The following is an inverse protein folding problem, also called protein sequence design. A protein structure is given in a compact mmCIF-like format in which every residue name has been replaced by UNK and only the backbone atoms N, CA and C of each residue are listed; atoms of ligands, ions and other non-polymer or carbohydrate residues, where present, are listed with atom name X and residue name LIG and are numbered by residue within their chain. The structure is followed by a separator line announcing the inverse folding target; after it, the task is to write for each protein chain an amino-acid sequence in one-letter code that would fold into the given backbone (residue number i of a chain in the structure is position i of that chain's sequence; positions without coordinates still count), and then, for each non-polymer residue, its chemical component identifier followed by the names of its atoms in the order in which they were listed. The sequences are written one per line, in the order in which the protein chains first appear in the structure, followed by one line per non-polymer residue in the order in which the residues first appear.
data_IF_908420955172
#
_entry.id   IF_908420955172
#
_cell.length_a   1.000
_cell.length_b   1.000
_cell.length_c   1.000
_cell.angle_alpha   90.00
_cell.angle_beta   90.00
_cell.angle_gamma   90.00
#
_symmetry.space_group_name_H-M   'P 1'
#
loop_
_entity.id
_entity.type
_entity.pdbx_description
1 polymer ?
#
# COMPACT_ATOMS: atom_id res chain seq x y z
N UNK A 1 14.44 19.93 4.62
CA UNK A 1 13.38 19.63 5.75
C UNK A 1 11.71 20.22 5.07
N UNK A 2 11.02 19.53 4.54
CA UNK A 2 9.90 19.55 3.71
C UNK A 2 8.59 19.05 4.41
N UNK A 3 8.20 19.81 5.31
CA UNK A 3 6.76 19.38 6.23
C UNK A 3 5.72 19.99 5.56
N UNK A 4 4.73 19.11 5.14
CA UNK A 4 3.46 20.57 4.95
C UNK A 4 3.06 19.84 3.07
N UNK A 5 2.07 18.15 3.28
CA UNK A 5 1.34 17.97 2.84
C UNK A 5 1.45 16.78 3.11
N UNK A 6 0.91 15.86 4.00
CA UNK A 6 0.18 15.13 4.42
C UNK A 6 -0.56 14.76 2.79
N UNK A 7 -0.16 13.80 2.08
CA UNK A 7 -1.59 13.40 0.47
C UNK A 7 -2.79 12.73 1.75
N UNK A 8 -3.68 13.25 1.08
CA UNK A 8 -4.81 12.63 1.44
C UNK A 8 -4.44 10.73 1.06
N UNK A 9 -4.12 10.74 0.30
CA UNK A 9 -3.60 8.84 0.01
C UNK A 9 -2.40 8.78 1.71
N UNK A 10 -1.54 9.18 2.21
CA UNK A 10 -1.05 9.05 3.52
C UNK A 10 -1.62 7.63 4.18
N UNK A 11 -2.75 8.41 4.62
CA UNK A 11 -4.09 7.82 5.57
C UNK A 11 -4.64 6.75 4.63
N UNK A 12 -4.02 6.17 3.59
CA UNK A 12 -4.49 5.27 2.74
C UNK A 12 -3.10 3.97 2.69
N UNK A 13 -2.42 4.50 2.66
CA UNK A 13 -0.70 3.88 1.92
C UNK A 13 -1.10 2.63 3.15
N UNK A 14 -0.81 2.73 4.20
CA UNK A 14 -1.42 1.47 5.54
C UNK A 14 -2.44 0.47 5.06
N UNK A 15 -3.40 1.13 4.33
CA UNK A 15 -4.32 0.16 3.93
C UNK A 15 -4.42 -0.75 2.77
N UNK A 16 -3.71 0.19 1.76
CA UNK A 16 -3.34 -0.26 0.17
C UNK A 16 -2.28 -0.98 0.66
N UNK A 17 -1.19 -1.33 1.30
CA UNK A 17 -0.13 -1.64 2.01
C UNK A 17 -0.55 -3.57 2.78
N UNK A 18 -1.36 -3.45 3.25
CA UNK A 18 -1.82 -4.33 4.26
C UNK A 18 -2.99 -5.14 2.61
N UNK A 19 -3.68 -4.52 1.82
CA UNK A 19 -4.13 -5.18 0.99
C UNK A 19 -3.74 -6.10 -0.29
N UNK A 20 -2.47 -5.53 -0.34
CA UNK A 20 -1.23 -6.05 -1.39
C UNK A 20 -0.56 -7.29 -0.30
N UNK A 21 -0.62 -7.23 0.72
CA UNK A 21 0.22 -8.07 1.62
C UNK A 21 -0.84 -9.75 1.64
N UNK A 22 -2.18 -9.81 1.77
CA UNK A 22 -3.15 -10.26 1.88
C UNK A 22 -3.36 -11.15 -0.09
N UNK A 23 -3.33 -10.54 -0.58
CA UNK A 23 -2.69 -10.98 -2.20
C UNK A 23 -1.77 -11.55 -2.67
N UNK A 24 -0.62 -11.21 -1.74
CA UNK A 24 0.84 -11.75 -1.95
C UNK A 24 0.49 -13.18 -1.48
N UNK A 25 -0.10 -13.34 -0.40
CA UNK A 25 -0.26 -15.08 -0.06
C UNK A 25 -1.29 -15.99 -1.53
N UNK A 26 -2.65 -15.18 -2.05
CA UNK A 26 -3.11 -15.49 -2.82
C UNK A 26 -3.18 -15.82 -4.25
N UNK A 27 -1.99 -14.91 -4.91
CA UNK A 27 -1.57 -14.81 -6.18
C UNK A 27 -1.37 -16.13 -6.56
N UNK A 28 -2.16 -16.51 -8.16
CA UNK A 28 -1.77 -17.97 -8.84
C UNK A 28 -1.82 -17.88 -9.89
N UNK A 29 -1.56 -16.89 -10.89
CA UNK A 29 -1.24 -16.29 -12.24
C UNK A 29 -0.56 -15.51 -12.61
N UNK A 30 -0.05 -15.13 -13.76
CA UNK A 30 0.45 -14.02 -14.50
C UNK A 30 0.04 -12.79 -14.01
N UNK A 31 -1.29 -12.72 -14.27
CA UNK A 31 -2.06 -11.33 -14.48
C UNK A 31 -2.37 -11.05 -13.10
N UNK A 32 -2.17 -11.91 -11.68
CA UNK A 32 -2.35 -11.28 -10.18
C UNK A 32 -1.06 -11.17 -9.87
N UNK A 33 0.25 -11.87 -10.40
CA UNK A 33 1.72 -11.65 -10.55
C UNK A 33 2.13 -10.10 -10.70
N UNK A 34 1.74 -9.81 -12.52
CA UNK A 34 1.76 -8.60 -12.76
C UNK A 34 1.59 -7.11 -12.11
N UNK A 35 0.10 -7.45 -11.43
CA UNK A 35 -0.40 -6.38 -11.00
C UNK A 35 -0.19 -6.14 -9.27
N UNK A 36 0.37 -7.12 -8.59
CA UNK A 36 0.97 -7.29 -7.25
C UNK A 36 1.85 -6.60 -8.02
N UNK A 37 2.85 -7.07 -9.05
CA UNK A 37 4.21 -6.37 -8.99
C UNK A 37 4.20 -4.81 -9.16
N UNK A 38 3.47 -4.62 -9.79
CA UNK A 38 3.06 -3.13 -10.06
C UNK A 38 2.92 -2.19 -9.59
N UNK A 39 2.16 -2.75 -8.44
CA UNK A 39 1.37 -2.50 -7.47
C UNK A 39 1.88 -1.89 -6.01
N UNK A 40 2.95 -3.16 -6.11
CA UNK A 40 4.62 -2.90 -5.00
C UNK A 40 5.20 -1.74 -5.47
N UNK A 41 5.40 -1.47 -7.03
CA UNK A 41 6.52 -0.72 -7.34
C UNK A 41 5.74 0.66 -7.21
N UNK A 42 4.66 0.94 -7.25
CA UNK A 42 3.98 2.48 -7.49
C UNK A 42 3.49 2.87 -6.03
N UNK A 43 3.52 1.27 -4.92
CA UNK A 43 3.79 1.87 -2.97
C UNK A 43 5.41 2.56 -3.16
N UNK A 44 6.01 1.57 -3.61
CA UNK A 44 7.82 2.21 -3.32
C UNK A 44 7.64 3.55 -3.71
N UNK A 45 7.26 4.25 -4.94
CA UNK A 45 7.21 5.75 -5.57
C UNK A 45 6.41 6.23 -4.92
N UNK A 46 5.76 6.29 -3.95
CA UNK A 46 4.69 7.07 -3.52
C UNK A 46 3.60 7.66 -5.11
N UNK A 47 3.20 6.65 -5.38
CA UNK A 47 2.02 6.90 -6.39
C UNK A 47 0.94 6.09 -6.03
N UNK A 48 0.05 6.58 -5.48
CA UNK A 48 -0.57 6.40 -4.73
C UNK A 48 -2.21 5.83 -5.26
N UNK A 49 -2.20 6.50 -6.56
CA UNK A 49 -3.06 6.29 -7.78
C UNK A 49 -2.84 5.12 -8.73
N UNK A 50 -1.69 4.99 -9.48
CA UNK A 50 -0.92 3.89 -9.47
C UNK A 50 -1.73 2.57 -8.41
N UNK A 51 -1.64 2.73 -7.64
CA UNK A 51 -1.40 1.28 -6.84
C UNK A 51 -2.83 1.03 -6.44
N UNK A 52 -3.73 2.10 -6.37
CA UNK A 52 -5.38 1.79 -6.47
C UNK A 52 -5.59 1.18 -7.79
N UNK A 53 -5.06 1.94 -8.76
CA UNK A 53 -5.32 1.10 -9.94
C UNK A 53 -4.67 -0.44 -9.92
N UNK A 54 -3.17 -0.36 -9.77
CA UNK A 54 -2.69 -1.74 -10.00
C UNK A 54 -3.80 -2.55 -9.13
N UNK A 55 -4.42 -2.40 -8.18
CA UNK A 55 -5.11 -3.14 -6.99
C UNK A 55 -6.23 -3.42 -7.68
N UNK A 56 -7.14 -2.68 -8.29
CA UNK A 56 -8.53 -2.64 -9.19
C UNK A 56 -8.22 -4.07 -10.02
N UNK A 57 -6.91 -4.08 -10.65
CA UNK A 57 -6.80 -4.80 -11.98
C UNK A 57 -6.18 -6.14 -11.11
N UNK A 58 -5.71 -6.13 -10.02
CA UNK A 58 -5.53 -7.40 -9.65
C UNK A 58 -6.66 -8.22 -8.94
N UNK A 59 -7.49 -7.76 -8.43
CA UNK A 59 -8.98 -8.12 -8.18
C UNK A 59 -9.95 -8.62 -8.91
N UNK A 60 -9.52 -8.09 -10.41
CA UNK A 60 -10.58 -7.92 -11.61
C UNK A 60 -10.74 -9.79 -11.52
N UNK A 61 -12.14 -10.32 -11.68
CA UNK A 61 -12.55 -11.40 -12.01
C UNK A 61 -11.89 -11.91 -13.22
N UNK A 62 -11.70 -13.25 -13.86
CA UNK A 62 -10.94 -13.83 -14.44
C UNK A 62 -11.40 -13.64 -15.82
N UNK A 63 -12.46 -13.70 -16.40
CA UNK A 63 -13.80 -13.16 -17.52
C UNK A 63 -13.67 -12.05 -17.80
N UNK A 64 -13.37 -11.17 -17.28
CA UNK A 64 -13.20 -9.74 -17.21
C UNK A 64 -11.97 -8.82 -17.70
N UNK A 65 -10.84 -9.99 -17.65
CA UNK A 65 -9.04 -9.45 -17.70
C UNK A 65 -8.53 -9.51 -18.64
N UNK A 66 -9.48 -9.74 -19.76
CA UNK A 66 -8.88 -10.00 -21.53
C UNK A 66 -9.47 -8.29 -22.36
N UNK A 67 -10.73 -8.16 -21.63
CA UNK A 67 -11.73 -6.94 -22.13
C UNK A 67 -11.03 -5.45 -21.47
N UNK A 68 -10.07 -5.40 -20.44
CA UNK A 68 -9.77 -4.07 -19.90
C UNK A 68 -8.17 -4.20 -19.97
N UNK A 69 -7.24 -4.93 -20.57
CA UNK A 69 -5.74 -4.77 -20.37
C UNK A 69 -5.21 -5.49 -21.41
N UNK A 70 -4.73 -5.32 -22.55
CA UNK A 70 -3.67 -6.07 -23.70
C UNK A 70 -2.14 -6.01 -24.05
N UNK A 71 -2.14 -5.98 -22.12
CA UNK A 71 -0.72 -5.45 -22.74
C UNK A 71 0.14 -6.52 -22.29
N UNK A 72 1.79 -6.68 -22.39
CA UNK A 72 2.35 -8.18 -21.87
C UNK A 72 1.96 -7.85 -20.48
N UNK A 73 1.91 -9.74 -20.06
CA UNK A 73 1.81 -10.01 -18.79
C UNK A 73 3.59 -11.25 -18.89
N UNK A 74 3.99 -10.79 -17.65
CA UNK A 74 5.23 -11.54 -17.16
C UNK A 74 5.30 -12.88 -17.42
N UNK A 75 6.39 -13.74 -17.87
CA UNK A 75 6.31 -15.28 -18.14
C UNK A 75 6.71 -15.74 -17.03
N UNK A 76 7.70 -15.17 -16.36
CA UNK A 76 8.56 -14.93 -14.82
C UNK A 76 7.57 -15.45 -13.84
N UNK A 77 7.42 -16.57 -13.21
CA UNK A 77 6.27 -16.67 -11.91
C UNK A 77 6.71 -15.56 -10.74
N UNK A 78 6.54 -15.56 -9.76
CA UNK A 78 6.46 -15.27 -8.66
C UNK A 78 7.85 -16.01 -7.45
N UNK A 79 9.21 -15.66 -7.73
CA UNK A 79 9.92 -16.32 -6.79
C UNK A 79 9.80 -16.33 -5.33
N UNK A 80 10.07 -17.48 -4.70
CA UNK A 80 9.88 -17.52 -3.06
C UNK A 80 10.67 -16.00 -2.53
N UNK A 81 11.79 -16.12 -2.93
CA UNK A 81 12.74 -14.75 -2.60
C UNK A 81 12.33 -13.62 -2.74
N UNK A 82 11.51 -13.28 -4.27
CA UNK A 82 10.82 -11.75 -4.22
C UNK A 82 9.78 -11.75 -3.35
N UNK A 83 9.15 -12.80 -3.36
CA UNK A 83 7.92 -12.88 -2.12
C UNK A 83 8.22 -12.66 -0.96
N UNK A 84 9.43 -12.87 -0.37
CA UNK A 84 9.83 -12.21 0.87
C UNK A 84 10.30 -11.16 0.85
N UNK A 85 10.89 -10.73 -0.10
CA UNK A 85 11.50 -9.33 -0.17
C UNK A 85 9.60 -7.93 -0.45
N UNK A 86 9.00 -8.45 -1.20
CA UNK A 86 7.59 -7.53 -1.08
C UNK A 86 7.22 -7.70 0.58
N UNK A 87 6.90 -8.82 1.12
CA UNK A 87 6.55 -9.29 2.27
C UNK A 87 7.16 -8.26 3.24
N UNK A 88 8.33 -8.64 3.12
CA UNK A 88 9.45 -7.43 3.90
C UNK A 88 9.05 -5.63 3.52
N UNK A 89 9.10 -5.33 2.55
CA UNK A 89 8.78 -3.98 1.97
C UNK A 89 7.20 -3.51 2.39
N UNK A 90 6.57 -4.38 1.73
CA UNK A 90 4.76 -4.04 2.60
C UNK A 90 4.90 -4.34 4.02
N UNK A 91 5.37 -4.92 5.04
CA UNK A 91 5.30 -5.09 6.19
C UNK A 91 6.21 -3.24 6.56
N UNK A 92 6.95 -3.04 6.04
CA UNK A 92 7.95 -2.11 6.68
C UNK A 92 6.97 -0.87 6.20
N UNK A 93 6.40 -0.54 4.80
CA UNK A 93 4.95 0.90 4.74
C UNK A 93 4.10 0.74 5.81
N UNK A 94 3.73 -0.19 6.24
CA UNK A 94 2.45 -0.29 7.35
C UNK A 94 2.98 0.00 8.93
N UNK A 95 3.92 -0.19 9.14
CA UNK A 95 4.74 0.49 10.29
C UNK A 95 4.94 1.76 10.41
N UNK A 96 5.17 2.59 9.61
CA UNK A 96 5.97 4.03 8.73
C UNK A 96 4.57 4.35 8.73
N UNK A 97 3.83 3.86 8.75
CA UNK A 97 2.15 5.06 8.20
C UNK A 97 1.75 4.72 9.86
N UNK A 98 1.81 3.59 10.01
CA UNK A 98 1.11 3.66 11.92
C UNK A 98 1.63 4.39 13.00
N UNK A 99 3.28 4.62 12.66
CA UNK A 99 4.05 5.64 13.29
C UNK A 99 4.10 7.13 13.08
N UNK A 100 3.47 7.70 12.40
CA UNK A 100 3.04 8.66 11.48
C UNK A 100 1.34 9.11 11.90
N UNK A 101 0.82 8.21 12.18
CA UNK A 101 -0.39 7.99 12.32
C UNK A 101 -0.72 8.73 14.27
N UNK A 102 0.49 8.31 14.41
CA UNK A 102 0.41 8.85 16.09
C UNK A 102 0.21 10.51 16.32
N UNK A 103 -0.77 11.13 16.74
CA UNK A 103 -0.57 12.43 17.14
C UNK A 103 0.18 12.97 18.12
N UNK A 104 0.90 13.38 18.72
CA UNK A 104 1.32 14.52 19.27
C UNK A 104 0.12 14.88 20.34
N UNK A 105 0.28 13.90 21.38
CA UNK A 105 -0.50 14.31 22.21
C UNK A 105 -0.71 15.37 22.56
N UNK A 106 -1.83 16.46 22.59
CA UNK A 106 -2.35 17.82 23.07
C UNK A 106 -1.86 17.26 24.85
N UNK A 107 -1.00 18.35 24.64
CA UNK A 107 -0.66 19.06 26.06
C UNK A 107 -1.59 19.51 26.93
N UNK A 108 -2.71 18.83 27.58
CA UNK A 108 -3.12 19.52 28.29
C UNK A 108 -3.29 20.89 28.91
N UNK A 109 -4.24 21.75 28.53
CA UNK A 109 -3.70 23.05 29.81
C UNK A 109 -3.85 22.82 30.98
N UNK A 110 -2.93 23.48 31.33
CA UNK A 110 -2.71 23.05 33.07
C UNK A 110 -4.07 24.30 33.64
N UNK A 111 -4.88 24.19 33.82
CA UNK A 111 -5.99 25.09 34.40
C UNK A 111 -5.80 25.18 35.68
N UNK A 112 -4.80 25.70 36.55
CA UNK A 112 -5.20 26.48 37.92
C UNK A 112 -5.58 27.33 38.01
N UNK A 113 -6.58 27.02 39.08
CA UNK A 113 -7.91 28.07 39.34
C UNK A 113 -6.87 28.25 41.05
N UNK A 114 -6.85 29.27 41.21
CA UNK A 114 -6.11 30.03 42.38
C UNK A 114 -7.60 30.41 42.60
N UNK A 115 -8.64 30.20 43.71
CA UNK A 115 -9.58 30.99 44.38
C UNK A 115 -8.79 32.13 45.57
N UNK A 116 -9.00 33.38 45.42
CA UNK A 116 -8.52 34.39 46.67
C UNK A 116 -10.18 34.01 47.10
#
# INVERSE_FOLDING_TARGET
MSRGMHNYYDLFAASLARRYLENLDRVQDRWEIHFLRRGYDFLLRDIPEGAISALNYLELPPDRREAVFAGALPVAPLTGDEARRIRQGLKHLIAEAEQEAVPMRPAAPAFRVQFA
#
